data_IF_613291544163
#
_entry.id   IF_613291544163
#
_cell.length_a   1.000
_cell.length_b   1.000
_cell.length_c   1.000
_cell.angle_alpha   90.00
_cell.angle_beta   90.00
_cell.angle_gamma   90.00
#
_symmetry.space_group_name_H-M   'P 1'
#
loop_
_entity.id
_entity.type
_entity.pdbx_description
1 polymer ?
#
# COMPACT_ATOMS: atom_id res chain seq x y z
N UNK A 1 12.88 -7.34 19.68
CA UNK A 1 12.72 -8.52 18.44
C UNK A 1 12.98 -6.75 17.44
N UNK A 2 13.23 -6.37 16.57
CA UNK A 2 13.26 -5.64 15.38
C UNK A 2 12.08 -6.30 14.66
N UNK A 3 10.63 -5.49 14.47
CA UNK A 3 10.38 -5.92 13.66
C UNK A 3 10.70 -5.87 11.77
N UNK A 4 11.06 -7.09 11.77
CA UNK A 4 10.73 -6.73 10.02
C UNK A 4 9.88 -6.01 9.46
N UNK A 5 10.04 -4.59 8.88
CA UNK A 5 8.81 -3.77 8.20
C UNK A 5 9.29 -3.56 7.13
N UNK A 6 8.92 -3.39 5.67
CA UNK A 6 8.73 -3.40 4.60
C UNK A 6 8.29 -2.07 4.31
N UNK A 7 9.12 -0.98 3.98
CA UNK A 7 9.07 0.34 3.05
C UNK A 7 8.01 0.21 1.94
N UNK A 8 6.74 0.63 2.00
CA UNK A 8 5.86 0.12 0.96
C UNK A 8 5.41 1.37 0.12
N UNK A 9 5.01 1.73 -0.82
CA UNK A 9 4.24 2.77 -1.73
C UNK A 9 3.09 3.16 -2.18
N UNK A 10 1.62 3.26 -1.88
CA UNK A 10 0.65 3.11 -2.93
C UNK A 10 0.15 4.93 -3.21
N UNK A 11 0.06 4.82 -5.01
CA UNK A 11 -0.49 5.89 -5.39
C UNK A 11 -1.80 5.97 -5.96
N UNK A 12 -2.92 6.88 -5.36
CA UNK A 12 -4.43 6.28 -5.69
C UNK A 12 -4.18 7.05 -7.15
N UNK A 13 -4.63 6.48 -8.12
CA UNK A 13 -4.94 6.48 -9.84
C UNK A 13 -6.00 7.33 -10.12
N UNK A 14 -7.15 6.94 -8.93
CA UNK A 14 -8.00 7.41 -9.50
C UNK A 14 -8.81 8.99 -8.81
N UNK A 15 -9.89 9.52 -9.67
CA UNK A 15 -10.27 10.79 -9.37
C UNK A 15 -11.21 10.65 -7.59
N UNK A 16 -11.71 9.97 -6.98
CA UNK A 16 -12.20 8.87 -5.45
C UNK A 16 -11.26 8.97 -4.99
N UNK A 17 -11.58 9.30 -3.67
CA UNK A 17 -11.31 9.04 -2.17
C UNK A 17 -11.45 7.49 -2.42
N UNK A 18 -10.07 6.95 -1.69
CA UNK A 18 -10.23 5.71 -1.97
C UNK A 18 -9.79 5.19 0.02
N UNK A 19 -9.70 3.71 0.64
CA UNK A 19 -9.62 3.82 2.06
C UNK A 19 -8.52 2.81 1.28
N UNK A 20 -7.14 2.37 2.10
CA UNK A 20 -5.94 1.89 1.80
C UNK A 20 -6.31 1.26 3.30
N UNK A 21 -6.49 -0.26 3.34
CA UNK A 21 -6.12 -1.53 4.52
C UNK A 21 -5.11 -2.27 4.39
N UNK A 22 -4.18 -2.10 5.38
CA UNK A 22 -3.21 -3.09 5.36
C UNK A 22 -3.25 -3.86 6.86
N UNK A 23 -3.52 -5.50 6.65
CA UNK A 23 -3.35 -6.49 7.26
C UNK A 23 -2.53 -7.53 7.01
N UNK A 24 -1.67 -7.33 8.45
CA UNK A 24 -0.81 -8.14 8.71
C UNK A 24 -0.57 -9.36 9.55
N UNK A 25 0.54 -9.61 9.85
CA UNK A 25 0.99 -11.11 11.08
C UNK A 25 1.02 -10.35 12.35
N UNK A 26 0.62 -10.86 13.12
CA UNK A 26 0.39 -10.55 14.86
C UNK A 26 -0.04 -9.35 14.82
N UNK A 27 -1.46 -9.86 14.59
CA UNK A 27 -2.85 -8.87 14.28
C UNK A 27 -2.64 -6.87 13.76
N UNK A 28 -1.81 -6.73 13.29
CA UNK A 28 -1.62 -6.14 12.42
C UNK A 28 -2.47 -5.19 11.71
N UNK A 29 -2.67 -4.08 11.77
CA UNK A 29 -4.05 -3.39 11.46
C UNK A 29 -3.69 -2.19 10.88
N UNK A 30 -3.54 -1.25 9.65
CA UNK A 30 -3.24 -0.10 9.54
C UNK A 30 -4.69 0.54 7.96
N UNK A 31 -5.27 1.51 9.08
CA UNK A 31 -6.11 1.79 7.85
C UNK A 31 -5.71 3.41 7.10
N UNK A 32 -5.58 3.68 6.16
CA UNK A 32 -5.91 5.34 6.05
C UNK A 32 -6.51 5.63 4.74
N UNK A 33 -7.32 6.97 4.64
CA UNK A 33 -7.75 7.43 3.35
C UNK A 33 -6.35 7.73 2.27
N UNK A 34 -6.97 7.66 0.99
CA UNK A 34 -6.30 7.89 0.34
C UNK A 34 -6.50 8.89 -0.68
N UNK A 35 -6.03 10.04 -0.76
CA UNK A 35 -6.81 11.38 -1.82
C UNK A 35 -6.54 11.20 -3.19
N UNK A 36 -7.18 11.37 -3.96
CA UNK A 36 -7.24 11.80 -5.74
C UNK A 36 -6.10 12.01 -5.59
N UNK A 37 -5.12 11.03 -6.74
CA UNK A 37 -3.60 11.32 -6.92
C UNK A 37 -2.44 11.21 -5.87
N UNK A 38 -2.94 11.07 -4.55
CA UNK A 38 -2.08 10.85 -3.65
C UNK A 38 -1.29 10.04 -3.63
N UNK A 39 0.09 10.06 -3.16
CA UNK A 39 0.91 9.04 -2.66
C UNK A 39 1.45 8.96 -1.19
N UNK A 40 0.90 7.44 -0.62
CA UNK A 40 0.72 7.38 0.74
C UNK A 40 2.14 6.27 0.72
N UNK A 41 2.84 6.55 1.69
CA UNK A 41 4.18 6.03 2.20
C UNK A 41 3.77 5.42 3.36
N UNK A 42 4.03 3.87 3.42
CA UNK A 42 3.11 3.17 4.98
C UNK A 42 4.60 2.25 4.87
N UNK A 43 4.62 1.56 6.20
CA UNK A 43 5.51 0.23 7.17
C UNK A 43 3.96 -0.64 7.27
N UNK A 44 4.50 -1.90 6.50
CA UNK A 44 4.03 -3.41 7.23
C UNK A 44 4.81 -4.25 6.87
N UNK A 45 4.15 -4.90 8.33
CA UNK A 45 5.01 -6.20 8.07
C UNK A 45 5.33 -7.09 7.10
N UNK A 46 5.90 -7.91 6.19
CA UNK A 46 6.23 -9.04 5.25
C UNK A 46 4.92 -9.84 5.40
N UNK A 47 4.34 -9.97 3.91
CA UNK A 47 3.29 -11.37 4.26
C UNK A 47 1.82 -10.38 4.50
N UNK A 48 1.87 -9.01 4.67
CA UNK A 48 0.44 -8.58 4.85
C UNK A 48 0.32 -8.54 3.52
N UNK A 49 -1.25 -8.44 3.65
CA UNK A 49 -2.14 -7.97 2.50
C UNK A 49 -2.92 -6.17 2.24
N UNK A 50 -3.13 -5.96 1.34
CA UNK A 50 -3.14 -4.38 1.20
C UNK A 50 -4.54 -4.22 -0.02
N UNK A 51 -5.57 -3.73 1.41
CA UNK A 51 -6.88 -3.73 -0.03
C UNK A 51 -7.15 -2.57 -0.10
N UNK A 52 -7.72 -2.39 -1.33
CA UNK A 52 -7.83 -0.45 -1.76
C UNK A 52 -9.68 -0.79 -1.80
N UNK A 53 -10.44 0.04 -0.67
CA UNK A 53 -11.74 0.06 -0.98
C UNK A 53 -12.20 1.32 -1.40
N UNK A 54 -13.22 1.21 -2.80
CA UNK A 54 -14.03 2.74 -2.54
C UNK A 54 -14.96 3.19 -1.60
N UNK A 55 -15.26 4.42 -1.57
CA UNK A 55 -16.33 5.09 -1.15
C UNK A 55 -17.22 5.61 -2.01
N UNK A 56 -18.36 4.38 -2.66
CA UNK A 56 -19.46 4.96 -2.70
C UNK A 56 -20.49 5.14 -2.63
N UNK A 57 -21.52 5.45 -3.13
CA UNK A 57 -22.94 5.71 -2.68
C UNK A 57 -23.72 4.10 -2.40
N UNK A 58 -22.92 2.67 -3.07
CA UNK A 58 -23.29 1.42 -3.36
C UNK A 58 -22.70 1.01 -1.89
N UNK A 59 -22.07 2.01 -1.21
CA UNK A 59 -21.21 1.44 0.21
C UNK A 59 -20.15 0.83 -0.57
N UNK A 60 -19.13 0.14 0.50
CA UNK A 60 -18.04 -0.33 0.31
C UNK A 60 -17.79 -1.48 -0.71
N UNK A 61 -16.38 -0.80 -1.58
CA UNK A 61 -16.34 -2.02 -2.52
C UNK A 61 -15.00 -2.47 -2.72
N UNK A 62 -13.95 -3.32 -2.63
CA UNK A 62 -12.94 -3.90 -3.12
C UNK A 62 -12.55 -3.59 -4.16
N UNK A 63 -11.46 -2.94 -4.24
CA UNK A 63 -11.44 -2.07 -5.66
C UNK A 63 -10.07 -3.64 -6.28
N UNK A 64 -8.74 -3.74 -5.25
CA UNK A 64 -8.14 -4.14 -5.48
C UNK A 64 -7.37 -4.85 -3.97
N UNK A 65 -6.36 -5.31 -4.74
CA UNK A 65 -5.53 -6.53 -3.51
C UNK A 65 -4.52 -6.66 -3.86
N UNK A 66 -3.23 -6.04 -3.19
CA UNK A 66 -1.78 -6.55 -3.17
C UNK A 66 -0.93 -6.91 -2.29
N UNK A 67 -0.44 -7.60 -2.15
CA UNK A 67 0.69 -8.05 -1.47
C UNK A 67 1.69 -6.61 -0.74
N UNK A 68 1.97 -6.75 0.31
CA UNK A 68 2.65 -5.23 0.99
C UNK A 68 4.35 -4.92 -0.06
N UNK A 69 4.78 -6.26 -0.52
CA UNK A 69 5.78 -6.72 -1.16
C UNK A 69 5.52 -5.95 -2.25
N UNK A 70 4.26 -6.14 -3.07
CA UNK A 70 4.29 -6.04 -4.49
C UNK A 70 4.71 -4.45 -4.53
N UNK A 71 3.86 -3.64 -3.26
CA UNK A 71 3.53 -1.81 -3.12
C UNK A 71 5.18 -1.90 -2.52
N UNK A 72 6.60 -2.46 -2.34
CA UNK A 72 7.76 -1.92 -1.71
C UNK A 72 8.45 -1.43 -2.66
N UNK A 73 8.51 -0.02 -2.75
CA UNK A 73 9.41 1.20 -3.51
C UNK A 73 10.99 0.08 -3.94
N UNK A 74 10.91 -0.49 -5.00
CA UNK A 74 12.54 -0.57 -5.11
C UNK A 74 13.23 0.74 -5.23
N UNK A 75 13.91 1.30 -4.21
CA UNK A 75 14.92 2.63 -4.19
C UNK A 75 16.18 1.98 -4.82
N UNK A 76 15.69 3.03 -6.61
CA UNK A 76 17.44 3.14 -6.99
C UNK A 76 18.50 2.16 -6.05
N UNK A 77 18.66 0.94 -7.22
CA UNK A 77 19.66 0.58 -7.62
C UNK A 77 20.33 -0.06 -8.98
N UNK A 78 18.96 0.09 -9.74
CA UNK A 78 19.24 -0.27 -11.09
C UNK A 78 19.67 1.18 -12.43
N UNK A 79 20.76 1.56 -11.83
CA UNK A 79 21.45 2.56 -12.33
C UNK A 79 22.58 1.80 -12.85
N UNK A 80 22.77 2.10 -14.65
CA UNK A 80 23.50 1.04 -14.99
C UNK A 80 25.11 1.83 -14.85
N UNK A 81 25.54 0.80 -14.18
CA UNK A 81 26.90 0.67 -14.40
C UNK A 81 27.56 0.06 -15.47
N UNK A 82 27.38 1.60 -16.70
CA UNK A 82 27.75 1.88 -17.94
C UNK A 82 29.13 2.66 -18.19
N UNK A 83 29.85 1.99 -18.41
CA UNK A 83 31.71 2.56 -19.18
C UNK A 83 32.06 3.41 -17.89
#
# INVERSE_FOLDING_TARGET
MVLNQLQCGYQNRSDRMVILRCIGPDQFFLERVVFPVEILGFEAPPASEVEIWSHSLGGPELLERFLAEELTSVSELDWPQSA
#
